data_IF_040529806247
#
_entry.id   IF_040529806247
#
_cell.length_a   1.000
_cell.length_b   1.000
_cell.length_c   1.000
_cell.angle_alpha   90.00
_cell.angle_beta   90.00
_cell.angle_gamma   90.00
#
_symmetry.space_group_name_H-M   'P 1'
#
loop_
_entity.id
_entity.type
_entity.pdbx_description
1 polymer ?
#
# COMPACT_ATOMS: atom_id res chain seq x y z
N UNK A 1 15.92 1.13 -8.08
CA UNK A 1 15.83 2.41 -8.20
C UNK A 1 15.51 1.88 -6.47
N UNK A 2 15.96 2.84 -5.53
CA UNK A 2 15.30 2.67 -4.32
C UNK A 2 14.58 3.44 -4.16
N UNK A 3 13.46 3.02 -2.74
CA UNK A 3 12.51 3.48 -2.77
C UNK A 3 12.58 5.38 -2.31
N UNK A 4 13.73 5.90 -2.25
CA UNK A 4 14.13 7.13 -2.16
C UNK A 4 14.16 7.60 -3.43
N UNK A 5 14.75 6.75 -4.64
CA UNK A 5 14.65 7.37 -5.98
C UNK A 5 13.33 7.62 -6.79
N UNK A 6 12.28 7.05 -6.14
CA UNK A 6 10.70 6.98 -6.80
C UNK A 6 10.20 8.17 -6.18
N UNK A 7 10.83 8.66 -5.03
CA UNK A 7 10.20 9.71 -4.34
C UNK A 7 10.88 11.22 -4.78
N UNK A 8 11.71 10.71 -5.30
CA UNK A 8 13.01 12.13 -5.85
C UNK A 8 12.20 11.89 -7.53
N UNK A 9 11.85 11.21 -7.73
CA UNK A 9 11.29 10.89 -9.72
C UNK A 9 9.89 11.92 -9.02
N UNK A 10 8.77 11.80 -8.10
CA UNK A 10 7.68 12.06 -7.82
C UNK A 10 7.88 13.75 -7.74
N UNK A 11 8.82 14.00 -6.92
CA UNK A 11 9.00 15.90 -6.81
C UNK A 11 9.22 16.49 -7.86
N UNK A 12 10.17 15.20 -9.31
CA UNK A 12 10.47 16.01 -10.38
C UNK A 12 9.20 16.37 -11.49
N UNK A 13 8.52 15.12 -11.09
CA UNK A 13 7.17 15.05 -12.06
C UNK A 13 6.13 16.24 -11.79
N UNK A 14 6.29 16.99 -10.26
CA UNK A 14 4.88 17.93 -9.80
C UNK A 14 5.37 19.49 -10.84
N UNK A 15 6.47 19.24 -11.11
CA UNK A 15 7.29 20.45 -11.92
C UNK A 15 6.70 20.66 -13.45
N UNK A 16 6.50 19.32 -14.00
CA UNK A 16 6.27 18.98 -15.40
C UNK A 16 4.63 19.43 -15.75
N UNK A 17 4.26 20.81 -16.34
CA UNK A 17 2.75 20.26 -17.08
C UNK A 17 1.67 20.30 -16.25
N UNK A 18 1.31 21.05 -15.39
CA UNK A 18 -0.02 21.48 -15.34
C UNK A 18 -0.49 22.75 -15.79
N UNK A 19 -1.72 22.38 -16.51
CA UNK A 19 -1.78 23.45 -17.75
C UNK A 19 -1.96 24.96 -17.01
N UNK A 20 -1.33 25.70 -17.47
CA UNK A 20 -0.62 26.74 -16.64
C UNK A 20 -1.59 28.27 -16.81
N UNK A 21 -2.87 27.61 -17.25
CA UNK A 21 -4.39 28.68 -17.74
C UNK A 21 -4.84 28.53 -16.28
N UNK A 22 -5.09 27.96 -15.43
CA UNK A 22 -5.66 27.98 -14.55
C UNK A 22 -4.80 28.28 -12.90
N UNK A 23 -5.82 29.90 -12.48
CA UNK A 23 -5.48 30.00 -11.67
C UNK A 23 -4.73 29.75 -10.25
N UNK A 24 -3.72 29.76 -10.26
CA UNK A 24 -2.56 28.79 -9.07
C UNK A 24 -2.81 29.29 -8.23
N UNK A 25 -3.88 30.58 -7.33
CA UNK A 25 -3.80 31.17 -6.05
C UNK A 25 -4.80 30.42 -5.00
N UNK A 26 -5.00 29.21 -5.46
CA UNK A 26 -5.76 28.10 -4.38
C UNK A 26 -5.24 26.76 -3.97
N UNK A 27 -4.35 26.48 -4.58
CA UNK A 27 -3.84 24.97 -4.08
C UNK A 27 -2.55 25.13 -2.92
N UNK A 28 -3.16 24.84 -1.79
CA UNK A 28 -2.44 24.70 -1.07
C UNK A 28 -1.40 23.58 -0.74
N UNK A 29 -1.80 22.90 -1.33
CA UNK A 29 -0.83 21.10 -1.46
C UNK A 29 -1.20 20.10 -2.66
N UNK A 30 -0.38 19.67 -3.05
CA UNK A 30 -0.66 18.42 -3.68
C UNK A 30 -0.56 17.26 -3.18
N UNK A 31 -1.14 15.98 -3.76
CA UNK A 31 -1.16 15.19 -2.86
C UNK A 31 -1.18 14.33 -3.52
N UNK A 32 -0.19 13.03 -4.15
CA UNK A 32 0.10 12.10 -4.99
C UNK A 32 -0.04 10.51 -4.40
N UNK A 33 -0.94 9.51 -4.82
CA UNK A 33 -0.24 8.09 -4.02
C UNK A 33 0.05 7.55 -6.05
N UNK A 34 1.00 6.34 -5.49
CA UNK A 34 1.60 5.80 -6.68
C UNK A 34 1.44 4.54 -5.91
N UNK A 35 1.10 3.13 -6.69
CA UNK A 35 0.92 1.87 -6.88
C UNK A 35 2.34 1.20 -7.07
N UNK A 36 3.17 0.07 -6.58
CA UNK A 36 4.30 -0.57 -7.26
C UNK A 36 4.25 -1.76 -7.18
N UNK A 37 4.45 -2.79 -8.05
CA UNK A 37 4.99 -4.28 -7.57
C UNK A 37 6.90 -4.04 -7.06
N UNK A 38 7.11 -4.58 -5.99
CA UNK A 38 8.54 -4.76 -5.69
C UNK A 38 8.97 -6.18 -6.16
N UNK A 39 10.35 -5.91 -7.09
CA UNK A 39 11.07 -6.77 -7.28
C UNK A 39 12.68 -6.51 -6.49
N UNK A 40 13.09 -7.45 -5.44
CA UNK A 40 14.06 -7.54 -4.97
C UNK A 40 14.47 -6.10 -4.26
N UNK A 41 15.11 -5.67 -4.75
CA UNK A 41 15.35 -4.25 -4.23
C UNK A 41 14.77 -2.78 -5.39
N UNK A 42 14.35 -3.08 -6.27
CA UNK A 42 13.64 -2.41 -7.31
C UNK A 42 12.10 -2.59 -6.96
N UNK A 43 11.18 -1.09 -7.80
CA UNK A 43 9.96 -0.76 -7.38
C UNK A 43 9.13 -0.84 -9.24
N UNK A 44 8.33 -1.54 -9.86
CA UNK A 44 7.68 -1.22 -10.67
C UNK A 44 6.47 -0.55 -10.41
N UNK A 45 6.20 0.45 -11.17
CA UNK A 45 4.93 1.50 -10.95
C UNK A 45 4.06 0.57 -11.89
N UNK A 46 2.76 0.33 -11.02
CA UNK A 46 1.66 -0.05 -11.40
C UNK A 46 0.40 0.68 -11.78
N UNK A 47 0.47 1.62 -10.57
CA UNK A 47 -0.57 3.05 -10.88
C UNK A 47 -0.19 4.29 -10.59
N UNK A 48 -0.65 5.15 -10.98
CA UNK A 48 -0.60 6.68 -10.11
C UNK A 48 -2.05 7.19 -9.70
N UNK A 49 -2.31 7.85 -8.90
CA UNK A 49 -3.12 8.77 -8.70
C UNK A 49 -2.86 10.63 -8.09
N UNK A 50 -3.44 11.60 -8.28
CA UNK A 50 -3.43 12.50 -7.71
C UNK A 50 -4.40 13.18 -6.97
N UNK A 51 -5.23 13.60 -5.81
CA UNK A 51 -6.01 14.02 -5.25
C UNK A 51 -6.68 15.31 -6.48
N UNK A 52 -7.89 15.27 -6.24
CA UNK A 52 -8.77 16.37 -7.46
C UNK A 52 -9.52 17.30 -6.26
N UNK A 53 -9.61 18.11 -6.61
CA UNK A 53 -10.61 19.07 -5.37
C UNK A 53 -11.20 19.71 -6.52
N UNK A 54 -12.94 19.11 -6.73
CA UNK A 54 -14.10 19.96 -7.40
C UNK A 54 -14.57 20.74 -6.90
N UNK A 55 -14.71 22.24 -7.50
CA UNK A 55 -14.95 23.32 -7.17
C UNK A 55 -16.46 23.38 -7.38
N UNK A 56 -17.06 22.64 -7.58
CA UNK A 56 -18.37 22.39 -7.53
C UNK A 56 -19.79 22.13 -6.67
N UNK A 57 -20.87 22.27 -6.85
CA UNK A 57 -21.85 21.86 -5.34
C UNK A 57 -21.81 20.92 -5.01
N UNK A 58 -21.58 19.98 -6.07
CA UNK A 58 -21.47 17.76 -5.76
C UNK A 58 -19.85 17.92 -5.59
N UNK A 59 -19.77 18.31 -4.23
CA UNK A 59 -18.57 18.06 -3.44
C UNK A 59 -17.70 17.17 -3.40
N UNK A 60 -17.76 15.71 -4.21
CA UNK A 60 -16.94 14.70 -4.38
C UNK A 60 -15.50 15.18 -4.59
N UNK A 61 -14.69 15.20 -3.35
CA UNK A 61 -13.35 14.93 -3.74
C UNK A 61 -12.62 13.81 -3.76
N UNK A 62 -11.93 13.38 -4.42
CA UNK A 62 -11.52 12.68 -4.98
C UNK A 62 -9.77 12.17 -3.80
N UNK A 63 -9.59 11.86 -3.17
CA UNK A 63 -8.57 11.46 -2.36
C UNK A 63 -7.53 10.54 -3.69
N UNK A 64 -6.00 10.96 -3.48
CA UNK A 64 -5.26 10.65 -4.65
C UNK A 64 -4.73 8.92 -4.31
N UNK A 65 -4.97 8.23 -3.45
CA UNK A 65 -5.15 6.43 -2.98
C UNK A 65 -6.11 6.15 -3.13
N UNK A 66 -7.88 6.77 -3.78
CA UNK A 66 -8.47 6.54 -4.35
C UNK A 66 -8.12 6.22 -5.52
N UNK A 67 -8.10 7.38 -6.10
CA UNK A 67 -7.51 7.52 -7.61
C UNK A 67 -6.82 6.75 -7.64
N UNK A 68 -5.72 6.42 -7.15
CA UNK A 68 -4.92 5.57 -7.88
C UNK A 68 -5.19 3.92 -8.28
N UNK A 69 -5.74 3.25 -6.91
CA UNK A 69 -6.14 2.51 -6.89
C UNK A 69 -7.48 2.31 -8.24
N UNK A 70 -8.35 3.25 -8.85
CA UNK A 70 -8.97 3.35 -9.69
C UNK A 70 -7.94 3.08 -10.68
N UNK A 71 -7.20 3.74 -11.31
CA UNK A 71 -6.59 3.69 -12.50
C UNK A 71 -6.04 2.32 -12.35
N UNK A 72 -5.51 1.53 -11.45
CA UNK A 72 -5.31 0.10 -11.46
C UNK A 72 -6.01 -0.98 -12.87
N UNK A 73 -5.29 -1.79 -13.65
CA UNK A 73 -6.03 -2.27 -14.30
C UNK A 73 -6.77 -3.52 -13.54
N UNK A 74 -7.68 -3.67 -13.54
CA UNK A 74 -8.06 -4.77 -12.71
C UNK A 74 -7.45 -6.18 -13.38
N UNK A 75 -7.23 -7.46 -12.48
CA UNK A 75 -6.57 -8.73 -12.64
C UNK A 75 -7.71 -9.63 -12.67
N UNK A 76 -7.74 -10.88 -13.62
CA UNK A 76 -8.63 -11.77 -13.67
C UNK A 76 -8.75 -12.05 -12.36
N UNK A 77 -9.43 -13.64 -12.18
CA UNK A 77 -9.84 -14.26 -11.25
C UNK A 77 -8.56 -15.52 -11.00
N UNK A 78 -7.85 -15.29 -9.50
CA UNK A 78 -6.60 -16.03 -9.47
C UNK A 78 -5.36 -15.50 -8.51
N UNK A 79 -4.04 -15.54 -8.08
CA UNK A 79 -3.75 -15.41 -6.94
C UNK A 79 -3.51 -13.34 -6.84
N UNK A 80 -3.91 -13.21 -5.94
CA UNK A 80 -3.24 -11.51 -5.46
C UNK A 80 -2.12 -11.54 -5.93
N UNK A 81 -1.61 -10.21 -6.44
CA UNK A 81 -0.17 -9.81 -6.44
C UNK A 81 -0.54 -8.61 -5.40
N UNK A 82 0.77 -9.63 -4.43
CA UNK A 82 1.29 -8.43 -3.66
C UNK A 82 2.23 -6.86 -4.26
N UNK A 83 1.32 -6.03 -3.81
CA UNK A 83 1.78 -4.32 -3.92
C UNK A 83 1.95 -3.51 -2.78
N UNK A 84 2.80 -2.78 -3.16
CA UNK A 84 3.18 -1.32 -2.17
C UNK A 84 2.60 -0.07 -2.67
N UNK A 85 2.10 1.10 -1.22
CA UNK A 85 1.27 2.42 -1.70
C UNK A 85 2.51 3.42 -1.32
N UNK A 86 2.78 4.17 -2.53
CA UNK A 86 3.40 5.26 -1.81
C UNK A 86 2.61 6.52 -1.97
N UNK A 87 2.23 7.06 -1.00
CA UNK A 87 1.58 8.49 -0.67
C UNK A 87 2.41 9.80 -0.21
N UNK A 88 2.20 10.86 -0.77
CA UNK A 88 3.46 11.45 -0.63
C UNK A 88 2.66 13.03 -1.21
N UNK A 89 3.00 13.49 -0.18
CA UNK A 89 1.75 15.46 -0.04
C UNK A 89 3.32 16.20 -0.03
N UNK A 90 3.11 17.53 -1.10
CA UNK A 90 4.08 18.32 -1.36
C UNK A 90 3.20 19.30 -1.19
N UNK A 91 3.82 20.51 0.04
CA UNK A 91 3.24 21.87 0.12
C UNK A 91 3.46 22.88 -1.04
N UNK A 92 2.72 23.76 -1.29
CA UNK A 92 3.46 24.79 -1.95
C UNK A 92 4.89 25.54 -1.04
N UNK A 93 5.69 25.36 -2.03
CA UNK A 93 7.39 25.22 -1.69
C UNK A 93 8.10 24.27 -1.68
N UNK A 94 7.51 23.08 -1.66
CA UNK A 94 8.30 21.64 -2.31
C UNK A 94 8.56 20.97 -0.47
N UNK A 95 8.20 21.61 0.15
CA UNK A 95 8.15 20.98 1.17
C UNK A 95 7.24 19.54 1.58
N UNK A 96 7.55 18.55 2.53
CA UNK A 96 6.60 17.50 2.28
C UNK A 96 5.75 17.58 3.73
N UNK A 97 4.46 16.92 3.03
CA UNK A 97 3.33 16.94 4.14
C UNK A 97 3.22 16.02 4.87
N UNK A 98 2.40 15.69 6.03
CA UNK A 98 2.20 14.85 6.40
C UNK A 98 0.94 14.35 5.36
N UNK A 99 0.84 12.61 4.93
CA UNK A 99 0.12 12.29 3.77
C UNK A 99 -0.36 10.74 4.65
N UNK A 100 -0.58 10.40 5.60
CA UNK A 100 -0.82 9.88 6.07
C UNK A 100 -2.39 9.34 5.57
N UNK A 101 -2.69 7.98 5.42
CA UNK A 101 -4.16 7.78 4.67
C UNK A 101 -5.05 7.66 5.78
N UNK A 102 -6.86 8.28 5.02
CA UNK A 102 -7.40 8.63 6.35
C UNK A 102 -8.15 7.07 6.18
N UNK A 103 -8.93 6.88 6.93
CA UNK A 103 -10.09 6.03 7.55
C UNK A 103 -10.47 5.17 6.02
N UNK A 104 -11.45 5.83 5.75
CA UNK A 104 -11.97 5.46 4.50
C UNK A 104 -11.44 5.71 3.23
N UNK A 105 -10.23 5.85 2.79
CA UNK A 105 -8.82 5.24 2.19
C UNK A 105 -8.46 3.87 2.41
N UNK A 106 -8.22 4.09 3.37
CA UNK A 106 -7.84 2.19 4.00
C UNK A 106 -8.93 1.26 3.79
N UNK A 107 -10.59 1.91 4.09
CA UNK A 107 -11.53 0.82 3.66
C UNK A 107 -11.26 0.75 2.78
N UNK A 108 -11.16 1.47 1.69
CA UNK A 108 -11.48 1.45 0.42
C UNK A 108 -10.15 0.14 -0.03
N UNK A 109 -8.94 0.58 0.50
CA UNK A 109 -7.87 -0.22 0.42
C UNK A 109 -7.74 -1.60 0.56
N UNK A 110 -8.43 -1.84 1.46
CA UNK A 110 -9.15 -3.11 1.91
C UNK A 110 -10.00 -4.02 1.06
N UNK A 111 -10.72 -3.79 0.63
CA UNK A 111 -12.24 -3.76 -0.36
C UNK A 111 -11.42 -3.82 -1.56
N UNK A 112 -11.36 -2.75 -1.95
CA UNK A 112 -11.48 -2.39 -3.76
C UNK A 112 -10.44 -2.95 -4.00
N UNK A 113 -8.79 -3.27 -3.35
CA UNK A 113 -7.93 -3.94 -4.20
C UNK A 113 -7.69 -5.13 -4.44
N UNK A 114 -8.63 -5.63 -3.37
CA UNK A 114 -8.56 -7.45 -3.61
C UNK A 114 -9.39 -7.41 -4.51
N UNK A 115 -10.88 -6.79 -4.75
CA UNK A 115 -11.87 -7.19 -5.78
C UNK A 115 -10.98 -6.64 -7.20
N UNK A 116 -9.76 -6.08 -7.37
CA UNK A 116 -9.37 -5.76 -8.39
C UNK A 116 -7.77 -7.30 -8.80
N UNK A 117 -7.46 -7.78 -7.87
CA UNK A 117 -6.82 -8.84 -8.07
C UNK A 117 -5.56 -8.69 -7.26
N UNK A 118 -5.32 -7.75 -6.83
CA UNK A 118 -4.19 -7.07 -5.52
C UNK A 118 -4.30 -7.46 -4.11
N UNK A 119 -3.62 -7.26 -3.53
CA UNK A 119 -2.77 -7.28 -2.11
C UNK A 119 -1.97 -5.83 -1.50
N UNK A 120 -2.15 -4.90 -1.13
CA UNK A 120 -1.06 -3.87 -0.65
C UNK A 120 -0.77 -4.57 1.01
N UNK A 121 0.65 -4.62 1.06
CA UNK A 121 1.22 -5.11 2.19
C UNK A 121 1.57 -3.92 2.75
N UNK A 122 2.47 -3.07 2.06
CA UNK A 122 3.19 -1.92 3.03
C UNK A 122 2.32 -0.53 2.57
N UNK A 123 2.43 0.24 2.90
CA UNK A 123 1.87 1.98 3.01
C UNK A 123 3.13 2.84 3.22
N UNK A 124 3.93 3.67 2.18
CA UNK A 124 4.91 4.19 2.04
C UNK A 124 4.37 5.30 2.44
N UNK A 125 3.91 6.26 3.41
CA UNK A 125 4.02 8.23 3.55
C UNK A 125 4.76 9.05 4.24
N UNK A 126 4.48 10.06 3.23
CA UNK A 126 5.45 11.24 3.49
C UNK A 126 4.77 12.03 5.27
N UNK A 127 5.97 12.21 6.22
CA UNK A 127 5.82 13.25 7.22
C UNK A 127 6.16 14.65 7.13
N UNK A 128 5.42 15.46 8.56
CA UNK A 128 5.48 16.32 8.54
C UNK A 128 7.37 16.98 8.69
N UNK A 129 7.45 16.20 9.33
CA UNK A 129 9.32 16.23 9.23
C UNK A 129 10.16 16.12 7.58
N UNK A 130 9.76 15.67 6.70
CA UNK A 130 10.08 15.25 5.37
C UNK A 130 10.44 13.91 5.57
N UNK A 131 10.77 13.10 6.24
CA UNK A 131 10.52 11.73 6.38
C UNK A 131 9.80 10.90 5.38
N UNK A 132 9.94 9.86 5.04
CA UNK A 132 9.22 8.61 4.78
C UNK A 132 9.25 7.00 5.44
N UNK A 133 7.95 7.28 5.94
CA UNK A 133 7.33 6.50 6.82
C UNK A 133 7.09 5.02 5.87
N UNK A 134 7.67 3.51 6.63
CA UNK A 134 6.68 2.39 6.17
C UNK A 134 6.04 1.42 7.46
N UNK A 135 4.83 1.50 6.79
CA UNK A 135 3.84 1.04 7.91
C UNK A 135 3.34 -0.50 7.06
N UNK A 136 3.04 -1.92 7.89
CA UNK A 136 2.15 -2.67 7.57
C UNK A 136 0.98 -2.01 7.29
N UNK A 137 -0.19 -2.81 6.39
CA UNK A 137 -1.85 -2.01 6.41
C UNK A 137 -2.45 -2.76 7.28
N UNK A 138 -2.21 -3.84 8.21
CA UNK A 138 -2.40 -4.76 9.32
C UNK A 138 -1.81 -3.38 10.54
N UNK A 139 -1.12 -3.07 10.60
CA UNK A 139 -0.70 -2.10 11.80
C UNK A 139 -1.13 -0.89 11.95
N UNK A 140 -1.61 -0.12 11.02
CA UNK A 140 -2.48 1.23 10.37
C UNK A 140 -4.18 0.44 11.00
N UNK A 141 -4.42 0.62 12.23
CA UNK A 141 -5.21 -0.70 13.38
C UNK A 141 -6.83 0.33 13.76
N UNK A 142 -6.56 1.71 13.50
CA UNK A 142 -8.24 2.36 13.71
C UNK A 142 -8.96 2.47 13.33
N UNK A 143 -9.54 1.32 12.18
CA UNK A 143 -10.37 1.66 11.57
C UNK A 143 -10.78 -0.31 11.87
N UNK A 144 -12.18 -0.30 12.56
CA UNK A 144 -12.94 -1.25 12.83
C UNK A 144 -13.46 -2.08 11.65
N UNK A 145 -12.49 -3.43 11.50
CA UNK A 145 -13.04 -4.49 9.96
C UNK A 145 -14.39 -4.99 10.48
N UNK A 146 -15.65 -4.53 9.94
CA UNK A 146 -16.32 -5.62 9.95
C UNK A 146 -16.31 -6.89 10.03
N UNK A 147 -16.84 -7.72 11.09
CA UNK A 147 -16.93 -9.37 11.53
C UNK A 147 -16.96 -10.32 10.07
N UNK A 148 -17.82 -9.98 9.20
CA UNK A 148 -17.70 -10.65 7.97
C UNK A 148 -16.82 -10.54 6.96
N UNK A 149 -15.59 -9.54 7.13
CA UNK A 149 -14.86 -9.66 6.64
C UNK A 149 -12.96 -10.30 7.03
N UNK A 150 -13.33 -10.72 8.10
CA UNK A 150 -12.48 -11.67 8.61
C UNK A 150 -12.55 -12.69 7.92
N UNK A 151 -11.70 -12.89 6.50
CA UNK A 151 -11.88 -14.23 5.99
C UNK A 151 -11.04 -15.65 7.06
N UNK A 152 -11.73 -16.56 6.94
CA UNK A 152 -11.49 -17.91 7.58
C UNK A 152 -10.01 -18.42 7.55
N UNK A 153 -9.01 -17.63 7.22
CA UNK A 153 -7.55 -18.30 7.21
C UNK A 153 -6.53 -17.28 7.98
N UNK A 154 -6.92 -17.70 8.92
CA UNK A 154 -5.85 -17.15 10.75
C UNK A 154 -5.54 -18.42 11.56
N UNK A 155 -6.11 -19.32 11.02
CA UNK A 155 -5.97 -21.13 11.82
C UNK A 155 -5.68 -22.53 11.32
N UNK A 156 -4.98 -21.73 10.31
CA UNK A 156 -3.75 -22.65 9.52
C UNK A 156 -1.90 -22.69 10.19
N UNK A 157 -1.65 -22.06 11.30
CA UNK A 157 -0.75 -22.03 11.44
C UNK A 157 -0.63 -22.48 13.10
N UNK A 158 -1.59 -22.54 13.86
CA UNK A 158 -1.23 -23.07 15.23
C UNK A 158 -1.34 -24.76 15.50
N UNK A 159 -2.04 -25.77 14.28
CA UNK A 159 -2.04 -27.18 14.52
C UNK A 159 -0.88 -28.18 13.80
N UNK A 160 0.25 -27.30 13.24
CA UNK A 160 1.05 -27.89 12.85
C UNK A 160 2.33 -28.23 13.77
N UNK A 161 2.19 -27.79 15.05
CA UNK A 161 3.47 -28.42 16.19
C UNK A 161 2.91 -29.34 17.14
N UNK A 162 1.25 -29.87 17.05
CA UNK A 162 0.90 -30.67 17.70
C UNK A 162 0.45 -32.76 17.25
N UNK A 163 1.21 -32.92 16.28
CA UNK A 163 0.96 -33.89 15.21
C UNK A 163 2.08 -34.59 14.98
N UNK A 164 3.07 -34.82 15.69
CA UNK A 164 4.26 -35.85 15.48
C UNK A 164 5.29 -36.32 16.34
N UNK A 165 4.33 -36.99 17.54
CA UNK A 165 5.49 -37.68 18.57
C UNK A 165 4.78 -39.04 18.42
N UNK A 166 5.15 -39.92 16.85
CA UNK A 166 5.02 -41.15 16.79
C UNK A 166 5.77 -41.78 17.73
N UNK A 167 5.40 -42.49 18.77
CA UNK A 167 5.58 -43.51 19.30
C UNK A 167 7.01 -44.63 18.56
N UNK A 168 7.95 -44.16 19.20
CA UNK A 168 9.39 -44.86 18.43
C UNK A 168 9.35 -45.91 19.47
N UNK A 169 8.89 -47.21 19.18
CA UNK A 169 9.07 -48.99 19.91
C UNK A 169 10.19 -49.22 19.75
N UNK A 170 11.13 -49.40 20.66
CA UNK A 170 12.14 -51.07 20.64
C UNK A 170 13.13 -50.70 19.53
N UNK A 171 14.78 -50.24 20.12
CA UNK A 171 15.80 -50.97 20.02
C UNK A 171 16.07 -51.35 18.65
N UNK A 172 17.01 -51.06 18.35
CA UNK A 172 18.45 -52.01 17.58
C UNK A 172 20.03 -51.21 18.05
N UNK A 173 20.74 -52.02 18.38
CA UNK A 173 22.05 -51.68 18.75
C UNK A 173 22.61 -51.71 17.59
N UNK A 174 23.31 -50.20 16.97
CA UNK A 174 25.01 -50.37 16.14
C UNK A 174 26.00 -50.91 16.26
N UNK A 175 26.23 -51.85 16.01
CA UNK A 175 27.99 -52.24 16.40
C UNK A 175 28.57 -51.33 15.23
N UNK A 176 29.72 -50.31 16.07
CA UNK A 176 31.07 -50.05 15.46
C UNK A 176 31.31 -51.40 14.49
N UNK A 177 32.10 -51.29 13.61
CA UNK A 177 32.87 -51.84 13.13
C UNK A 177 34.00 -51.09 12.56
N UNK A 178 35.35 -51.47 12.50
CA UNK A 178 36.74 -50.89 13.14
C UNK A 178 37.41 -49.68 11.37
#
# INVERSE_FOLDING_TARGET
MRAEDMVGGMVRQSNASYPMGAKLSKMTSCHIAKTATRHGCDFSEVSSGVNQWRATRDTSTSHAEVSAINTMRPRGRGKLRSIVLFVIRVNVGGTLGESHPCCECMKYIRYTVRRRGYIITNVYYSTRGGLIKNMRVSQMTHIHIPRWMRTSKENTDNNTLKSKRHKCRRGSICRLKH
#
